data_IF_517981362534
#
_entry.id   IF_517981362534
#
_cell.length_a   1.000
_cell.length_b   1.000
_cell.length_c   1.000
_cell.angle_alpha   90.00
_cell.angle_beta   90.00
_cell.angle_gamma   90.00
#
_symmetry.space_group_name_H-M   'P 1'
#
loop_
_entity.id
_entity.type
_entity.pdbx_description
1 polymer ?
#
# COMPACT_ATOMS: atom_id res chain seq x y z
N UNK A 1 -3.73 -18.89 -4.65
CA UNK A 1 -3.24 -17.73 -5.81
C UNK A 1 -2.73 -19.05 -6.90
N UNK A 2 -2.59 -18.27 -8.19
CA UNK A 2 -2.61 -19.46 -9.38
C UNK A 2 -0.92 -19.61 -8.80
N UNK A 3 -0.11 -20.55 -10.15
CA UNK A 3 0.89 -21.26 -9.75
C UNK A 3 2.51 -19.63 -10.18
N UNK A 4 1.56 -18.79 -11.49
CA UNK A 4 2.45 -17.74 -11.91
C UNK A 4 2.95 -16.61 -10.30
N UNK A 5 1.33 -16.33 -9.91
CA UNK A 5 1.83 -15.79 -8.92
C UNK A 5 2.31 -16.40 -7.63
N UNK A 6 2.40 -17.37 -7.13
CA UNK A 6 3.67 -18.36 -6.36
C UNK A 6 4.68 -18.06 -6.62
N UNK A 7 5.12 -18.65 -7.91
CA UNK A 7 6.21 -18.12 -8.42
C UNK A 7 6.90 -16.77 -8.32
N UNK A 8 6.14 -16.16 -8.71
CA UNK A 8 6.31 -14.59 -8.63
C UNK A 8 6.58 -14.06 -6.75
N UNK A 9 5.87 -15.00 -6.49
CA UNK A 9 6.28 -14.52 -4.80
C UNK A 9 7.69 -14.71 -4.06
N UNK A 10 7.57 -16.29 -4.58
CA UNK A 10 8.70 -17.21 -3.88
C UNK A 10 9.82 -16.15 -4.24
N UNK A 11 9.78 -15.92 -6.03
CA UNK A 11 11.18 -15.19 -6.26
C UNK A 11 11.69 -13.91 -5.04
N UNK A 12 10.31 -12.68 -4.79
CA UNK A 12 10.59 -11.51 -3.65
C UNK A 12 10.91 -12.45 -2.66
N UNK A 13 10.72 -13.22 -2.12
CA UNK A 13 11.38 -14.02 -0.83
C UNK A 13 12.45 -14.34 -1.14
N UNK A 14 13.01 -14.89 -2.27
CA UNK A 14 14.52 -15.30 -2.41
C UNK A 14 15.17 -14.14 -2.60
N UNK A 15 14.98 -12.77 -2.98
CA UNK A 15 15.39 -11.66 -3.69
C UNK A 15 15.47 -11.28 -2.11
N UNK A 16 14.35 -11.05 -0.84
CA UNK A 16 14.73 -10.41 0.62
C UNK A 16 16.10 -11.03 0.73
N UNK A 17 15.66 -12.82 1.26
CA UNK A 17 17.20 -13.45 1.87
C UNK A 17 18.43 -13.10 1.46
N UNK A 18 18.65 -12.97 -0.24
CA UNK A 18 19.90 -12.79 -1.17
C UNK A 18 20.28 -11.29 -0.71
N UNK A 19 19.15 -10.15 -0.88
CA UNK A 19 19.80 -8.84 -0.55
C UNK A 19 20.20 -8.75 1.31
N UNK A 20 19.59 -10.07 2.04
CA UNK A 20 20.59 -9.66 3.12
C UNK A 20 19.14 -9.25 4.22
N UNK A 21 17.87 -8.69 3.61
CA UNK A 21 16.78 -8.67 4.61
C UNK A 21 16.60 -9.85 6.20
N UNK A 22 16.42 -9.96 7.16
CA UNK A 22 16.12 -11.01 7.86
C UNK A 22 14.79 -11.55 8.40
N UNK A 23 15.46 -12.79 7.75
CA UNK A 23 13.64 -13.26 7.61
C UNK A 23 13.21 -13.95 9.21
N UNK A 24 12.10 -13.29 9.42
CA UNK A 24 12.02 -13.45 10.72
C UNK A 24 11.04 -14.81 10.96
N UNK A 25 9.71 -15.29 10.15
CA UNK A 25 9.41 -16.26 9.87
C UNK A 25 8.70 -16.11 8.57
N UNK A 26 8.24 -17.60 8.12
CA UNK A 26 7.75 -18.30 6.51
C UNK A 26 8.35 -17.99 6.00
N UNK A 27 8.21 -17.81 4.38
CA UNK A 27 9.28 -17.88 3.58
C UNK A 27 9.22 -19.17 3.01
N UNK A 28 8.27 -20.15 2.98
CA UNK A 28 8.32 -21.52 2.64
C UNK A 28 6.79 -21.76 1.82
N UNK A 29 6.54 -23.03 0.78
CA UNK A 29 5.16 -23.13 0.64
C UNK A 29 5.18 -23.79 2.26
N UNK A 30 3.44 -23.99 1.56
CA UNK A 30 2.12 -24.86 2.60
C UNK A 30 2.14 -25.94 1.75
N UNK A 31 2.26 -26.87 2.80
CA UNK A 31 1.81 -28.49 2.10
C UNK A 31 2.27 -29.12 0.30
N UNK A 32 1.69 -29.71 -0.20
CA UNK A 32 2.49 -29.95 -1.69
C UNK A 32 1.01 -29.95 -2.23
N UNK A 33 -0.38 -29.62 -1.87
CA UNK A 33 -1.53 -29.31 -2.72
C UNK A 33 -1.67 -27.76 -2.99
N UNK A 34 -2.15 -27.73 -3.78
CA UNK A 34 -2.04 -25.77 -4.25
C UNK A 34 -1.21 -24.96 -3.86
N UNK A 35 -1.42 -23.85 -4.38
CA UNK A 35 -0.08 -22.83 -4.13
C UNK A 35 -0.52 -21.65 -3.16
N UNK A 36 -0.31 -22.62 -1.95
CA UNK A 36 -0.20 -21.65 -0.26
C UNK A 36 1.10 -21.14 -0.22
N UNK A 37 1.35 -20.00 0.27
CA UNK A 37 3.07 -19.39 0.77
C UNK A 37 2.55 -19.08 2.26
N UNK A 38 3.82 -19.41 3.46
CA UNK A 38 3.70 -19.31 4.49
C UNK A 38 3.40 -17.97 4.81
N UNK A 39 2.40 -17.00 5.67
CA UNK A 39 2.66 -15.42 6.17
C UNK A 39 4.26 -15.24 6.53
N UNK A 40 4.85 -14.29 5.46
CA UNK A 40 6.18 -14.23 5.52
C UNK A 40 6.65 -12.80 6.22
N UNK A 41 7.58 -12.57 7.19
CA UNK A 41 7.87 -11.28 7.38
C UNK A 41 9.72 -11.57 7.73
N UNK A 42 9.67 -10.07 7.08
CA UNK A 42 11.33 -9.76 6.81
C UNK A 42 11.47 -8.72 8.30
N UNK A 43 12.24 -8.69 8.62
CA UNK A 43 12.64 -7.32 9.39
C UNK A 43 13.87 -7.14 8.64
N UNK A 44 14.86 -5.71 8.99
CA UNK A 44 16.00 -5.30 9.02
C UNK A 44 16.25 -4.84 7.66
N UNK A 45 14.86 -4.20 6.77
CA UNK A 45 14.83 -4.06 4.99
C UNK A 45 14.88 -3.07 4.91
N UNK A 46 15.95 -2.62 3.75
CA UNK A 46 16.36 -1.24 3.51
C UNK A 46 15.58 -0.71 2.59
N UNK A 47 15.90 0.41 1.86
CA UNK A 47 15.03 1.02 0.99
C UNK A 47 15.55 0.76 -0.41
N UNK A 48 16.68 0.36 -0.68
CA UNK A 48 17.03 0.00 -2.01
C UNK A 48 16.56 -1.59 -2.07
N UNK A 49 16.51 -2.41 -1.23
CA UNK A 49 15.64 -3.78 -1.33
C UNK A 49 14.94 -3.83 -2.52
N UNK A 50 14.84 -5.01 -3.45
CA UNK A 50 13.66 -5.02 -3.94
C UNK A 50 11.99 -5.14 -3.16
N UNK A 51 12.32 -5.91 -2.22
CA UNK A 51 11.30 -6.56 -1.57
C UNK A 51 10.33 -5.36 -0.89
N UNK A 52 11.56 -3.87 -0.85
CA UNK A 52 10.92 -2.81 -0.44
C UNK A 52 10.84 -1.71 -1.21
N UNK A 53 10.79 -2.05 -2.44
CA UNK A 53 10.48 -1.21 -3.88
C UNK A 53 9.45 -1.53 -4.11
N UNK A 54 9.27 -2.90 -4.84
CA UNK A 54 8.27 -3.09 -5.33
C UNK A 54 6.93 -3.98 -4.80
N UNK A 55 6.13 -4.26 -5.57
CA UNK A 55 5.03 -4.80 -5.10
C UNK A 55 4.35 -6.44 -5.01
N UNK A 56 4.77 -6.88 -4.11
CA UNK A 56 4.74 -8.47 -4.22
C UNK A 56 4.09 -9.03 -4.19
N UNK A 57 2.65 -8.13 -4.29
CA UNK A 57 1.00 -8.80 -4.11
C UNK A 57 0.90 -10.47 -3.58
N UNK A 58 1.35 -10.33 -2.67
CA UNK A 58 1.36 -11.48 -1.79
C UNK A 58 1.40 -11.61 -0.09
N UNK A 59 1.81 -12.94 0.64
CA UNK A 59 1.75 -12.54 1.99
C UNK A 59 2.92 -12.27 2.83
N UNK A 60 3.51 -11.43 2.39
CA UNK A 60 5.16 -10.78 2.81
C UNK A 60 4.84 -9.52 3.18
N UNK A 61 5.23 -9.39 4.38
CA UNK A 61 5.86 -8.02 5.26
C UNK A 61 7.34 -8.14 5.48
N UNK A 62 7.36 -6.23 4.96
CA UNK A 62 8.47 -5.82 4.90
C UNK A 62 8.53 -4.79 5.75
N UNK A 63 9.72 -5.18 7.61
CA UNK A 63 9.86 -4.33 8.65
C UNK A 63 10.60 -3.07 8.09
N UNK A 64 10.69 -1.58 7.96
CA UNK A 64 11.72 -1.22 8.20
C UNK A 64 11.57 -0.48 8.96
N UNK A 65 13.05 -0.31 9.84
CA UNK A 65 12.97 0.58 11.18
C UNK A 65 13.19 2.48 10.69
N UNK A 66 12.91 2.68 11.60
CA UNK A 66 12.69 4.30 10.84
C UNK A 66 12.92 5.31 12.92
N UNK A 67 14.20 6.54 12.47
CA UNK A 67 14.21 7.16 13.95
C UNK A 67 13.68 8.55 14.28
N UNK A 68 12.60 9.20 12.98
CA UNK A 68 12.49 10.25 12.78
C UNK A 68 10.88 10.34 12.31
N UNK A 69 10.11 11.09 12.72
CA UNK A 69 8.68 11.18 11.77
C UNK A 69 9.04 11.68 10.11
N UNK A 70 10.03 12.52 10.23
CA UNK A 70 9.95 13.71 8.49
C UNK A 70 10.43 12.61 8.03
N UNK A 71 12.08 11.62 8.55
CA UNK A 71 12.55 10.69 8.08
C UNK A 71 11.61 9.36 7.33
N UNK A 72 10.66 9.35 7.86
CA UNK A 72 9.53 8.34 7.26
C UNK A 72 8.33 8.38 6.59
N UNK A 73 7.97 9.77 6.96
CA UNK A 73 7.08 10.62 5.58
C UNK A 73 8.13 10.92 4.37
N UNK A 74 9.37 11.00 4.43
CA UNK A 74 9.89 11.45 3.15
C UNK A 74 10.04 10.04 2.58
N UNK A 75 10.46 8.97 3.46
CA UNK A 75 10.73 7.70 2.73
C UNK A 75 9.27 6.77 1.67
N UNK A 76 8.09 7.25 3.15
CA UNK A 76 7.12 6.43 2.35
C UNK A 76 6.58 7.43 0.81
N UNK A 77 7.23 8.59 0.66
CA UNK A 77 6.70 9.38 -0.84
C UNK A 77 7.32 8.53 -1.34
N UNK A 78 8.77 8.40 -1.42
CA UNK A 78 9.47 8.17 -2.05
C UNK A 78 8.74 6.85 -3.33
N UNK A 79 8.32 6.39 -2.66
CA UNK A 79 7.76 5.12 -3.81
C UNK A 79 6.62 5.67 -4.79
N UNK A 80 6.56 4.60 -5.96
CA UNK A 80 5.98 5.23 -6.78
C UNK A 80 4.09 5.20 -7.03
N UNK A 81 3.88 4.69 -6.00
CA UNK A 81 2.58 4.14 -5.54
C UNK A 81 2.05 5.02 -4.65
N UNK A 82 1.00 5.42 -4.18
CA UNK A 82 0.03 6.21 -3.41
C UNK A 82 -1.42 5.54 -3.11
N UNK A 83 -1.55 4.27 -2.69
CA UNK A 83 -3.05 4.14 -2.94
C UNK A 83 -3.25 4.28 -1.51
N UNK A 84 -3.06 3.68 -0.91
CA UNK A 84 -3.42 3.94 0.98
C UNK A 84 -2.26 3.60 1.67
N UNK A 85 -2.05 4.27 3.12
CA UNK A 85 -1.47 4.19 4.28
C UNK A 85 -2.40 4.14 5.29
N UNK A 86 -1.12 3.68 6.35
CA UNK A 86 -2.04 3.48 7.83
C UNK A 86 -1.19 4.16 8.98
N UNK A 87 -1.30 4.89 10.21
CA UNK A 87 -0.53 5.35 10.90
C UNK A 87 -1.30 4.70 12.31
N UNK A 88 -0.65 4.14 13.44
CA UNK A 88 -0.67 4.16 14.56
C UNK A 88 -0.36 5.21 15.78
N UNK A 89 -1.09 5.89 16.50
CA UNK A 89 -0.72 6.55 17.01
C UNK A 89 -2.03 6.82 18.14
N UNK A 90 -0.90 7.37 19.86
CA UNK A 90 -2.09 8.21 20.18
C UNK A 90 -2.04 9.73 20.42
N UNK A 91 -0.87 10.06 19.80
CA UNK A 91 -0.67 11.83 19.66
C UNK A 91 -1.86 12.27 18.12
N UNK A 92 -2.74 13.07 18.19
CA UNK A 92 -3.78 13.19 17.39
C UNK A 92 -2.96 14.28 16.51
N UNK A 93 -1.97 15.23 17.12
CA UNK A 93 -1.44 16.12 15.84
C UNK A 93 -0.17 15.71 14.80
N UNK A 94 0.23 14.13 15.56
CA UNK A 94 1.26 13.37 14.44
C UNK A 94 0.10 12.62 13.74
N UNK A 95 -0.56 12.26 14.03
CA UNK A 95 -1.68 11.94 13.00
C UNK A 95 -2.32 12.04 12.18
N UNK A 96 -2.46 13.47 12.29
CA UNK A 96 -2.72 14.52 11.00
C UNK A 96 -1.68 15.06 10.49
N UNK A 97 -0.58 15.40 11.06
CA UNK A 97 0.26 15.84 10.56
C UNK A 97 0.92 14.45 9.33
N UNK A 98 1.04 13.27 9.75
CA UNK A 98 1.79 12.06 9.02
C UNK A 98 0.42 12.04 8.05
N UNK A 99 -0.78 12.23 8.31
CA UNK A 99 -2.28 12.30 7.50
C UNK A 99 -2.09 13.37 6.50
N UNK A 100 -1.40 14.44 6.12
CA UNK A 100 -1.34 15.66 5.55
C UNK A 100 -0.65 15.58 4.23
N UNK A 101 0.87 14.62 5.31
CA UNK A 101 2.13 14.64 4.31
C UNK A 101 2.45 13.24 3.92
N UNK A 102 2.20 12.40 3.92
CA UNK A 102 2.05 11.14 3.30
C UNK A 102 1.00 11.26 1.75
N UNK A 103 1.72 11.26 0.72
CA UNK A 103 1.09 10.70 -0.32
C UNK A 103 0.33 9.79 -0.63
N UNK A 104 -0.50 9.26 0.27
CA UNK A 104 -1.34 8.23 -0.52
C UNK A 104 -3.01 9.01 -0.29
N UNK A 105 -3.92 8.07 -1.10
CA UNK A 105 -5.06 9.00 -1.31
C UNK A 105 -6.19 8.15 -0.51
N UNK A 106 -5.78 7.77 0.49
CA UNK A 106 -6.54 7.53 1.87
C UNK A 106 -5.17 6.45 2.97
N UNK A 107 -5.74 7.55 3.74
CA UNK A 107 -4.94 7.34 5.20
C UNK A 107 -5.72 6.99 6.15
N UNK A 108 -5.55 6.13 6.58
CA UNK A 108 -6.02 5.30 7.85
C UNK A 108 -5.55 5.50 9.14
N UNK A 109 -6.11 5.89 10.48
CA UNK A 109 -5.69 6.30 11.52
C UNK A 109 -6.18 5.13 12.92
N UNK A 110 -5.37 4.73 13.31
CA UNK A 110 -5.20 3.44 14.44
C UNK A 110 -6.46 2.32 13.89
N UNK A 111 -6.36 1.87 12.48
CA UNK A 111 -7.49 1.09 12.09
C UNK A 111 -6.68 0.99 10.59
N UNK A 112 -7.04 -0.43 9.84
CA UNK A 112 -6.90 -0.87 8.72
C UNK A 112 -7.55 -1.26 7.38
N UNK A 113 -7.84 -0.72 6.08
CA UNK A 113 -8.95 -1.19 5.24
C UNK A 113 -10.41 -1.30 5.51
N UNK A 114 -10.50 -0.08 6.56
CA UNK A 114 -12.08 0.03 6.74
C UNK A 114 -12.31 1.47 5.63
N UNK A 115 -13.24 1.02 4.73
CA UNK A 115 -13.91 1.46 3.38
C UNK A 115 -15.48 1.93 4.18
N UNK A 116 -16.37 2.95 3.39
CA UNK A 116 -17.00 2.91 3.89
C UNK A 116 -17.63 3.90 2.37
N UNK A 117 -18.81 3.58 1.55
CA UNK A 117 -19.41 3.95 0.28
C UNK A 117 -19.67 5.10 -0.03
N UNK A 118 -19.30 5.98 1.06
CA UNK A 118 -19.66 7.75 1.41
C UNK A 118 -18.29 8.08 1.06
N UNK A 119 -17.14 7.51 1.51
CA UNK A 119 -15.88 7.87 1.15
C UNK A 119 -14.84 7.40 -0.06
N UNK A 120 -14.60 8.54 -1.02
CA UNK A 120 -13.69 8.21 -2.02
C UNK A 120 -12.58 7.31 -1.66
N UNK A 121 -12.54 6.62 -2.58
CA UNK A 121 -10.96 5.67 -2.50
C UNK A 121 -10.58 5.90 -4.18
N UNK A 122 -8.80 5.75 -3.98
CA UNK A 122 -8.30 5.82 -5.56
C UNK A 122 -6.88 6.17 -4.59
N UNK A 123 -6.10 6.18 -5.92
CA UNK A 123 -4.46 6.20 -5.34
C UNK A 123 -4.40 7.58 -6.33
N UNK A 124 -3.31 7.89 -5.24
CA UNK A 124 -2.34 8.94 -6.18
C UNK A 124 -1.22 8.42 -6.91
N UNK A 125 0.05 8.97 -7.56
CA UNK A 125 0.87 8.78 -8.69
C UNK A 125 -0.08 6.95 -9.50
N UNK A 126 1.52 6.38 -9.60
CA UNK A 126 0.79 5.26 -10.38
C UNK A 126 -0.11 4.58 -9.68
N UNK A 127 -0.67 4.55 -8.69
CA UNK A 127 -1.71 3.74 -7.53
C UNK A 127 -3.00 3.41 -8.60
N UNK A 128 -3.15 5.34 -9.52
CA UNK A 128 -4.23 4.81 -9.99
C UNK A 128 -5.05 6.30 -10.75
N UNK A 129 -5.71 6.94 -11.42
CA UNK A 129 -6.30 8.35 -11.85
C UNK A 129 -7.88 7.99 -11.36
N UNK A 130 -8.57 8.80 -10.91
CA UNK A 130 -9.69 8.92 -10.40
C UNK A 130 -10.35 8.43 -8.91
N UNK A 131 -11.58 8.40 -8.45
CA UNK A 131 -11.54 8.15 -7.22
C UNK A 131 -13.42 7.30 -7.76
N UNK A 132 -13.39 6.02 -6.87
CA UNK A 132 -14.65 5.01 -6.39
C UNK A 132 -14.83 5.27 -5.65
N UNK A 133 -16.21 5.04 -5.22
CA UNK A 133 -17.23 5.60 -4.07
C UNK A 133 -17.16 6.81 -3.87
N UNK A 134 -18.10 7.32 -2.37
CA UNK A 134 -18.46 8.64 -2.66
C UNK A 134 -19.12 9.54 -3.93
N UNK A 135 -18.91 10.86 -3.77
CA UNK A 135 -19.66 11.67 -4.51
C UNK A 135 -18.85 11.55 -6.19
N UNK A 136 -17.18 11.16 -5.54
CA UNK A 136 -16.51 11.50 -6.82
C UNK A 136 -16.37 10.21 -7.34
N UNK A 137 -16.78 9.05 -7.61
CA UNK A 137 -17.47 8.03 -7.80
C UNK A 137 -18.33 7.85 -9.09
N UNK A 138 -19.60 9.21 -8.24
CA UNK A 138 -20.69 9.37 -9.51
C UNK A 138 -19.71 10.11 -10.41
N UNK A 139 -19.03 10.93 -10.74
CA UNK A 139 -18.17 11.74 -11.46
C UNK A 139 -18.06 10.64 -12.60
N UNK A 140 -17.43 9.50 -12.26
CA UNK A 140 -16.97 8.20 -13.30
C UNK A 140 -17.94 8.18 -14.47
N UNK A 141 -18.87 8.06 -13.67
CA UNK A 141 -20.17 7.43 -14.67
C UNK A 141 -21.65 8.73 -15.27
N UNK A 142 -20.83 10.16 -14.94
CA UNK A 142 -21.64 11.04 -15.22
C UNK A 142 -20.91 11.94 -16.49
N UNK A 143 -21.37 12.59 -17.39
CA UNK A 143 -21.30 14.34 -17.91
C UNK A 143 -22.02 15.24 -17.27
N UNK A 144 -21.13 16.19 -17.48
CA UNK A 144 -21.77 17.96 -17.08
C UNK A 144 -22.29 18.03 -18.27
N UNK A 145 -23.51 18.73 -18.92
CA UNK A 145 -24.37 19.63 -19.53
C UNK A 145 -24.58 20.97 -19.34
N UNK A 146 -24.27 21.85 -20.33
CA UNK A 146 -24.91 23.49 -19.91
C UNK A 146 -25.65 23.44 -20.72
N UNK A 147 -26.94 24.00 -20.24
CA UNK A 147 -28.01 24.74 -21.48
C UNK A 147 -27.82 26.24 -21.41
N UNK A 148 -28.18 26.76 -22.28
CA UNK A 148 -28.64 28.41 -22.09
C UNK A 148 -29.87 28.41 -22.97
N UNK A 149 -31.03 28.87 -22.09
CA UNK A 149 -31.89 30.01 -23.15
C UNK A 149 -31.74 31.27 -23.35
N UNK A 150 -32.13 32.03 -24.43
CA UNK A 150 -32.36 33.25 -24.27
C UNK A 150 -33.83 33.48 -24.27
N UNK A 151 -34.32 34.38 -23.88
CA UNK A 151 -35.87 34.64 -23.88
C UNK A 151 -36.15 36.05 -24.96
#
# INVERSE_FOLDING_TARGET
MDETQFDRVMGYIDSGRNEGATLVCGGERVGERGDFIRPTVFADVKDEMTIAREEIFGPVMSIIPFSQVDEVVERANRTTYGLAAAVWTKDIKKAHAIADSVRAGTIWVNCYNVLDARAPFGGFKQSGVGRELGEYGLQQYSEVKSVIVKL
#
